data_IF_186458998025
#
_entry.id   IF_186458998025
#
_cell.length_a   1.000
_cell.length_b   1.000
_cell.length_c   1.000
_cell.angle_alpha   90.00
_cell.angle_beta   90.00
_cell.angle_gamma   90.00
#
_symmetry.space_group_name_H-M   'P 1'
#
loop_
_entity.id
_entity.type
_entity.pdbx_description
1 polymer ?
#
# COMPACT_ATOMS: atom_id res chain seq x y z
N UNK A 1 -28.47 96.33 14.82
CA UNK A 1 -27.14 95.45 14.53
C UNK A 1 -27.61 94.88 13.31
N UNK A 2 -26.70 94.88 11.82
CA UNK A 2 -26.08 94.22 10.94
C UNK A 2 -27.42 93.21 9.98
N UNK A 3 -27.61 93.64 8.96
CA UNK A 3 -27.32 92.78 7.89
C UNK A 3 -27.99 91.59 7.66
N UNK A 4 -28.22 91.24 6.68
CA UNK A 4 -28.46 91.17 5.65
C UNK A 4 -30.25 90.57 4.65
N UNK A 5 -30.58 90.88 3.73
CA UNK A 5 -31.93 90.46 3.10
C UNK A 5 -31.13 89.63 1.70
N UNK A 6 -32.39 89.43 1.68
CA UNK A 6 -32.81 88.85 -0.25
C UNK A 6 -32.07 87.40 -0.17
N UNK A 7 -32.64 86.72 -1.30
CA UNK A 7 -34.23 86.80 -2.22
C UNK A 7 -34.86 85.57 -2.45
N UNK A 8 -36.35 85.87 -2.27
CA UNK A 8 -37.11 84.63 -2.60
C UNK A 8 -37.30 84.40 -3.95
N UNK A 9 -38.57 83.58 -4.21
CA UNK A 9 -39.54 83.38 -5.70
C UNK A 9 -39.45 82.34 -5.88
N UNK A 10 -40.42 81.43 -6.73
CA UNK A 10 -41.49 81.83 -6.65
C UNK A 10 -42.58 80.48 -7.29
N UNK A 11 -43.52 80.12 -7.13
CA UNK A 11 -44.97 79.79 -7.64
C UNK A 11 -44.75 78.81 -8.57
N UNK A 12 -45.57 77.97 -8.66
CA UNK A 12 -47.21 77.74 -9.07
C UNK A 12 -47.60 77.43 -10.43
N UNK A 13 -48.36 76.05 -10.34
CA UNK A 13 -49.55 75.85 -11.74
C UNK A 13 -48.51 75.11 -12.93
N UNK A 14 -50.00 73.92 -13.39
CA UNK A 14 -49.90 73.24 -14.18
C UNK A 14 -49.73 72.71 -15.64
N UNK A 15 -50.05 71.82 -16.33
CA UNK A 15 -49.79 71.35 -17.45
C UNK A 15 -49.36 70.28 -17.95
N UNK A 16 -49.91 69.44 -18.28
CA UNK A 16 -50.55 69.00 -19.32
C UNK A 16 -49.97 68.10 -20.67
N UNK A 17 -50.52 66.99 -20.76
CA UNK A 17 -50.16 65.79 -21.77
C UNK A 17 -49.83 66.14 -23.34
N UNK A 18 -49.58 65.63 -24.46
CA UNK A 18 -49.04 64.21 -24.62
C UNK A 18 -47.83 63.92 -25.66
N UNK A 19 -47.70 62.48 -25.86
CA UNK A 19 -46.83 61.60 -26.86
C UNK A 19 -45.53 61.99 -27.92
N UNK A 20 -44.19 60.89 -27.85
CA UNK A 20 -43.98 60.52 -28.85
C UNK A 20 -42.99 59.70 -28.41
N UNK A 21 -43.65 58.68 -28.77
CA UNK A 21 -43.35 57.73 -30.02
C UNK A 21 -42.31 56.19 -29.90
N UNK A 22 -42.13 55.38 -30.31
CA UNK A 22 -41.91 54.12 -29.95
C UNK A 22 -40.33 53.44 -30.63
N UNK A 23 -40.30 52.99 -30.48
CA UNK A 23 -40.50 51.11 -31.04
C UNK A 23 -40.50 50.17 -29.85
N UNK A 24 -41.10 49.32 -30.34
CA UNK A 24 -41.01 47.60 -29.40
C UNK A 24 -39.54 47.12 -29.48
N UNK A 25 -39.17 46.40 -28.02
CA UNK A 25 -38.84 44.99 -28.61
C UNK A 25 -39.43 44.19 -27.58
N UNK A 26 -39.76 42.53 -27.66
CA UNK A 26 -40.10 41.87 -26.65
C UNK A 26 -38.72 41.21 -25.92
N UNK A 27 -39.10 41.79 -24.67
CA UNK A 27 -38.26 40.54 -23.68
C UNK A 27 -38.17 39.18 -24.47
N UNK A 28 -37.38 38.21 -24.89
CA UNK A 28 -37.00 37.50 -25.48
C UNK A 28 -36.78 36.73 -24.51
N UNK A 29 -37.91 35.77 -24.23
CA UNK A 29 -37.49 34.84 -22.73
C UNK A 29 -36.97 33.82 -23.90
N UNK A 30 -35.38 33.26 -23.96
CA UNK A 30 -35.15 31.80 -24.50
C UNK A 30 -35.60 30.98 -24.30
N UNK A 31 -36.37 30.24 -25.52
CA UNK A 31 -37.42 29.39 -25.26
C UNK A 31 -36.45 28.25 -24.26
N UNK A 32 -37.15 27.55 -23.41
CA UNK A 32 -36.92 26.88 -22.20
C UNK A 32 -36.51 25.51 -23.04
N UNK A 33 -36.57 24.81 -24.41
CA UNK A 33 -35.74 24.43 -24.91
C UNK A 33 -34.34 24.62 -25.06
N UNK A 34 -33.93 25.77 -25.38
CA UNK A 34 -32.28 25.87 -25.56
C UNK A 34 -31.61 26.01 -24.32
N UNK A 35 -32.21 26.75 -23.49
CA UNK A 35 -31.54 26.25 -21.61
C UNK A 35 -31.42 25.03 -21.78
N UNK A 36 -32.76 24.45 -21.36
CA UNK A 36 -32.87 22.73 -21.44
C UNK A 36 -31.87 21.60 -22.06
N UNK A 37 -31.70 21.80 -23.44
CA UNK A 37 -31.16 21.77 -24.60
C UNK A 37 -29.47 21.35 -23.96
N UNK A 38 -29.21 23.02 -23.68
CA UNK A 38 -27.39 22.60 -23.02
C UNK A 38 -27.50 22.15 -21.76
N UNK A 39 -28.29 22.24 -21.04
CA UNK A 39 -28.36 21.39 -19.58
C UNK A 39 -27.96 19.54 -20.09
N UNK A 40 -28.73 19.56 -20.77
CA UNK A 40 -28.91 17.76 -21.37
C UNK A 40 -27.49 17.59 -21.99
N UNK A 41 -26.98 18.46 -23.18
CA UNK A 41 -25.54 17.99 -23.56
C UNK A 41 -24.60 18.26 -22.20
N UNK A 42 -24.69 19.32 -21.60
CA UNK A 42 -23.51 19.22 -20.78
C UNK A 42 -23.63 18.08 -19.93
N UNK A 43 -24.88 17.71 -19.03
CA UNK A 43 -24.88 15.76 -18.69
C UNK A 43 -24.36 14.79 -19.82
N UNK A 44 -24.75 14.95 -20.79
CA UNK A 44 -24.34 13.70 -21.93
C UNK A 44 -22.59 14.18 -21.86
N UNK A 45 -21.90 14.82 -21.94
CA UNK A 45 -20.54 15.55 -22.42
C UNK A 45 -19.75 15.25 -20.76
N UNK A 46 -20.02 15.59 -19.86
CA UNK A 46 -19.94 14.81 -18.37
C UNK A 46 -19.73 13.58 -18.27
N UNK A 47 -20.85 12.83 -18.82
CA UNK A 47 -21.12 11.49 -18.50
C UNK A 47 -20.16 10.27 -19.40
N UNK A 48 -19.98 11.26 -20.63
CA UNK A 48 -19.20 10.46 -22.02
C UNK A 48 -17.96 10.96 -21.03
N UNK A 49 -17.44 12.26 -20.60
CA UNK A 49 -15.78 12.39 -19.83
C UNK A 49 -15.75 11.84 -18.98
N UNK A 50 -16.46 11.26 -18.26
CA UNK A 50 -15.93 10.26 -16.98
C UNK A 50 -16.03 8.67 -17.49
N UNK A 51 -16.40 8.47 -18.80
CA UNK A 51 -16.49 7.36 -19.26
C UNK A 51 -15.24 7.08 -20.18
N UNK A 52 -15.39 8.08 -20.50
CA UNK A 52 -14.07 8.08 -22.10
C UNK A 52 -12.36 8.17 -21.34
N UNK A 53 -11.96 7.97 -20.54
CA UNK A 53 -10.93 7.29 -19.63
C UNK A 53 -10.82 6.18 -18.52
N UNK A 54 -9.93 5.42 -19.00
CA UNK A 54 -9.47 4.02 -18.42
C UNK A 54 -8.44 4.53 -16.99
N UNK A 55 -9.81 5.24 -15.76
CA UNK A 55 -9.19 4.66 -14.52
C UNK A 55 -9.02 6.05 -13.62
N UNK A 56 -10.15 5.44 -13.06
CA UNK A 56 -10.64 6.47 -12.02
C UNK A 56 -11.95 7.86 -11.77
N UNK A 57 -12.93 7.37 -11.58
CA UNK A 57 -13.85 8.33 -11.11
C UNK A 57 -14.34 7.95 -9.76
N UNK A 58 -14.25 8.45 -8.60
CA UNK A 58 -14.69 8.75 -6.89
C UNK A 58 -15.33 10.21 -6.90
N UNK A 59 -16.83 9.78 -6.91
CA UNK A 59 -16.95 11.12 -5.30
C UNK A 59 -18.43 10.85 -5.61
N UNK A 60 -19.24 10.15 -4.74
CA UNK A 60 -20.16 10.15 -3.52
C UNK A 60 -20.35 9.16 -2.57
N UNK A 61 -18.68 8.81 -2.14
CA UNK A 61 -18.46 9.56 -1.23
C UNK A 61 -18.05 8.91 0.00
N UNK A 62 -18.71 8.50 0.21
CA UNK A 62 -17.82 6.62 1.66
C UNK A 62 -18.14 5.17 0.98
N UNK A 63 -16.97 4.99 0.58
CA UNK A 63 -16.80 3.87 0.38
C UNK A 63 -15.20 3.35 0.53
N UNK A 64 -15.13 2.95 1.70
CA UNK A 64 -14.03 2.94 2.79
C UNK A 64 -13.58 1.28 2.03
N UNK A 65 -13.06 1.03 0.97
CA UNK A 65 -12.29 0.24 0.26
C UNK A 65 -10.93 0.97 1.37
N UNK A 66 -10.34 0.24 1.75
CA UNK A 66 -9.13 -0.18 2.38
C UNK A 66 -8.39 -0.43 1.03
N UNK A 67 -8.38 0.27 0.16
CA UNK A 67 -6.93 -0.28 -0.62
C UNK A 67 -5.88 0.17 0.00
N UNK A 68 -5.54 -0.43 0.78
CA UNK A 68 -4.05 -0.78 1.21
C UNK A 68 -3.40 -0.40 -0.53
N UNK A 69 -3.13 0.50 -0.97
CA UNK A 69 -2.17 1.25 -2.16
C UNK A 69 -0.88 0.76 -1.05
N UNK A 70 -0.36 -0.21 -0.76
CA UNK A 70 1.16 -0.96 -1.10
C UNK A 70 1.64 0.01 -2.44
N UNK A 71 1.81 1.45 -2.02
CA UNK A 71 3.13 1.79 -3.04
C UNK A 71 3.99 0.42 -3.11
N UNK A 72 3.53 0.23 -4.56
CA UNK A 72 4.67 -0.39 -5.42
C UNK A 72 5.90 0.13 -5.15
N UNK A 73 6.60 -0.42 -3.57
CA UNK A 73 8.23 0.56 -3.50
C UNK A 73 8.51 -0.71 -4.71
N UNK A 74 9.32 -0.35 -5.73
CA UNK A 74 9.44 -0.93 -6.75
C UNK A 74 11.23 -1.05 -5.89
N UNK A 75 11.25 -2.78 -5.80
CA UNK A 75 12.22 -2.74 -4.48
C UNK A 75 12.02 -3.96 -3.57
N UNK A 76 10.70 -3.84 -3.18
CA UNK A 76 10.16 -4.76 -1.57
C UNK A 76 9.94 -6.25 -2.09
N UNK A 77 10.75 -7.12 -1.49
CA UNK A 77 10.03 -8.60 -1.78
C UNK A 77 8.84 -8.64 -1.00
N UNK A 78 8.74 -7.73 0.30
CA UNK A 78 7.42 -8.42 1.15
C UNK A 78 5.96 -8.37 0.53
N UNK A 79 5.73 -7.84 -0.63
CA UNK A 79 4.66 -7.77 -1.16
C UNK A 79 4.78 -9.04 -2.10
N UNK A 80 5.85 -9.77 -2.20
CA UNK A 80 6.31 -11.37 -2.81
C UNK A 80 5.46 -12.15 -1.54
N UNK A 81 5.74 -11.94 0.00
CA UNK A 81 4.98 -12.71 0.73
C UNK A 81 3.98 -13.17 0.55
N UNK A 82 3.36 -11.80 0.43
CA UNK A 82 1.37 -12.12 0.03
C UNK A 82 1.21 -12.71 -0.66
N UNK A 83 1.99 -12.56 -1.93
CA UNK A 83 1.03 -13.59 -3.52
C UNK A 83 1.80 -14.84 -3.09
N UNK A 84 3.23 -15.26 -2.41
CA UNK A 84 3.84 -16.64 -1.91
C UNK A 84 2.38 -17.36 -1.11
N UNK A 85 1.98 -16.48 -0.51
CA UNK A 85 1.45 -17.47 0.90
C UNK A 85 0.43 -18.59 0.93
N UNK A 86 0.17 -18.80 -0.30
CA UNK A 86 -1.29 -19.52 -0.97
C UNK A 86 -0.28 -20.78 -1.42
N UNK A 87 0.79 -20.78 -2.13
CA UNK A 87 1.31 -21.48 -2.32
C UNK A 87 2.10 -21.82 -1.41
N UNK A 88 3.02 -21.65 -0.51
CA UNK A 88 3.40 -21.88 0.59
C UNK A 88 2.69 -23.13 1.38
N UNK A 89 1.52 -22.88 1.99
CA UNK A 89 0.63 -23.30 2.28
C UNK A 89 0.32 -24.51 1.80
N UNK A 90 0.23 -24.66 0.32
CA UNK A 90 0.19 -25.75 -0.47
C UNK A 90 1.62 -26.53 -0.18
N UNK A 91 2.89 -26.03 -0.08
CA UNK A 91 3.62 -26.43 0.40
C UNK A 91 3.88 -27.41 1.56
N UNK A 92 3.95 -26.40 2.42
CA UNK A 92 4.20 -26.66 3.60
C UNK A 92 3.22 -27.40 4.71
N UNK A 93 1.95 -27.43 3.95
CA UNK A 93 0.78 -28.06 4.70
C UNK A 93 0.91 -27.80 6.22
N UNK A 94 0.49 -29.20 6.81
CA UNK A 94 0.95 -28.95 8.29
C UNK A 94 1.74 -28.49 8.94
N UNK A 95 2.85 -28.53 7.86
CA UNK A 95 4.34 -27.82 9.00
C UNK A 95 3.60 -26.26 8.86
N UNK A 96 3.14 -25.53 8.17
CA UNK A 96 2.68 -24.44 8.48
C UNK A 96 1.30 -23.66 9.71
N UNK A 97 1.90 -24.61 10.64
CA UNK A 97 1.16 -24.23 11.66
C UNK A 97 1.75 -23.05 13.13
N UNK A 98 2.87 -23.07 12.88
CA UNK A 98 3.49 -21.85 13.86
C UNK A 98 4.59 -21.29 12.32
N UNK A 99 4.21 -19.98 12.43
CA UNK A 99 4.82 -19.44 11.56
C UNK A 99 5.47 -17.53 12.03
N UNK A 100 6.96 -17.24 11.82
CA UNK A 100 7.31 -16.52 12.20
C UNK A 100 7.28 -15.44 11.15
N UNK A 101 7.07 -14.08 10.82
CA UNK A 101 7.39 -13.39 9.93
C UNK A 101 8.81 -12.11 10.51
N UNK A 102 9.84 -12.30 9.66
CA UNK A 102 11.12 -11.30 10.11
C UNK A 102 11.67 -10.23 8.89
N UNK A 103 10.60 -9.02 8.82
CA UNK A 103 11.03 -8.12 7.82
C UNK A 103 10.18 -7.04 8.01
N UNK A 104 10.76 -6.15 6.82
CA UNK A 104 9.37 -4.72 6.58
C UNK A 104 7.76 -5.17 7.12
N UNK A 105 7.04 -4.80 6.98
CA UNK A 105 5.63 -4.76 7.27
C UNK A 105 4.98 -6.48 7.81
N UNK A 106 5.98 -6.49 8.91
CA UNK A 106 5.71 -7.92 9.66
C UNK A 106 4.01 -7.96 10.14
N UNK A 107 3.76 -6.65 10.47
CA UNK A 107 2.21 -6.34 10.84
C UNK A 107 0.88 -7.09 10.17
N UNK A 108 1.15 -6.55 8.31
CA UNK A 108 0.95 -6.56 7.86
C UNK A 108 0.38 -8.43 7.33
N UNK A 109 1.65 -8.58 6.83
CA UNK A 109 1.91 -10.18 7.19
C UNK A 109 1.04 -11.06 8.58
N UNK A 110 1.36 -10.66 9.54
CA UNK A 110 0.78 -11.49 10.76
C UNK A 110 -0.92 -11.41 10.67
N UNK A 111 -1.34 -9.86 10.60
CA UNK A 111 -2.50 -9.52 9.82
C UNK A 111 -3.22 -10.49 9.12
N UNK A 112 -2.89 -10.76 8.22
CA UNK A 112 -3.21 -11.91 6.88
C UNK A 112 -3.31 -13.01 7.33
N UNK A 113 -2.22 -13.37 7.96
CA UNK A 113 -2.18 -14.61 8.48
C UNK A 113 -3.13 -15.42 9.82
N UNK A 114 -3.50 -14.37 10.21
CA UNK A 114 -4.31 -14.53 11.82
C UNK A 114 -6.00 -13.96 11.60
N UNK A 115 -6.28 -13.58 10.25
CA UNK A 115 -7.38 -13.92 9.82
C UNK A 115 -8.25 -14.90 9.24
N UNK A 116 -7.02 -15.99 8.96
CA UNK A 116 -7.26 -17.10 8.16
C UNK A 116 -7.64 -18.42 9.48
N UNK A 117 -7.27 -18.26 10.73
CA UNK A 117 -7.72 -18.65 11.91
C UNK A 117 -6.75 -20.26 11.79
N UNK A 118 -6.14 -20.65 11.22
CA UNK A 118 -5.55 -21.96 10.79
C UNK A 118 -3.89 -21.60 11.04
N UNK A 119 -3.47 -20.91 11.26
CA UNK A 119 -2.21 -20.57 11.62
C UNK A 119 -1.82 -19.50 12.86
N UNK A 120 -1.14 -19.80 13.44
CA UNK A 120 -0.69 -18.82 14.60
C UNK A 120 0.78 -18.08 13.99
N UNK A 121 0.85 -16.76 14.38
CA UNK A 121 1.71 -15.64 13.39
C UNK A 121 2.37 -15.40 14.10
N UNK A 122 3.50 -14.86 14.03
CA UNK A 122 4.22 -13.99 14.57
C UNK A 122 4.96 -13.11 13.89
N UNK A 123 5.05 -11.86 14.36
CA UNK A 123 6.40 -11.01 13.54
C UNK A 123 7.09 -10.28 14.17
N UNK A 124 8.76 -10.30 13.54
CA UNK A 124 9.25 -9.53 14.23
C UNK A 124 9.68 -8.24 13.15
N UNK A 125 9.35 -7.18 13.63
CA UNK A 125 9.05 -5.50 12.80
C UNK A 125 10.86 -5.12 13.07
N UNK A 126 11.80 -4.84 12.28
CA UNK A 126 13.11 -4.36 12.35
C UNK A 126 13.08 -3.31 12.20
N UNK A 127 12.38 -2.03 11.81
CA UNK A 127 12.13 -0.80 11.74
C UNK A 127 10.81 0.15 12.57
N UNK A 128 11.26 1.68 12.90
CA UNK A 128 10.22 2.13 14.03
C UNK A 128 9.12 2.47 13.67
N UNK A 129 8.23 2.99 14.71
CA UNK A 129 6.73 2.36 14.15
C UNK A 129 6.07 3.31 14.36
N UNK A 130 6.86 5.05 14.23
CA UNK A 130 6.79 6.41 14.62
C UNK A 130 5.29 6.95 13.39
N UNK A 131 5.08 6.13 12.16
CA UNK A 131 4.09 6.40 11.02
C UNK A 131 3.19 5.38 11.29
N UNK A 132 2.67 4.41 11.92
CA UNK A 132 2.22 2.96 11.84
C UNK A 132 0.79 3.31 12.26
N UNK A 133 0.17 2.33 11.00
CA UNK A 133 -1.61 2.36 11.50
C UNK A 133 -1.69 1.48 12.99
N UNK A 134 -3.47 1.93 13.65
CA UNK A 134 -3.80 1.57 14.28
C UNK A 134 -3.78 0.34 14.44
N UNK A 135 -3.93 -0.62 13.31
CA UNK A 135 -3.94 -2.19 13.48
C UNK A 135 -2.28 -3.03 13.99
N UNK A 136 -1.28 -2.37 13.03
CA UNK A 136 -0.09 -2.67 13.58
C UNK A 136 0.00 -2.74 15.26
N UNK A 137 -0.12 -1.12 15.59
CA UNK A 137 0.22 -0.57 17.22
C UNK A 137 -0.79 -2.10 17.81
N UNK A 138 -1.68 -2.18 17.54
CA UNK A 138 -2.91 -3.23 18.40
C UNK A 138 -2.03 -4.70 18.04
N UNK A 139 -1.43 -5.10 17.14
CA UNK A 139 -0.65 -5.88 17.19
C UNK A 139 0.65 -6.56 18.00
N UNK A 140 1.34 -5.25 18.18
CA UNK A 140 2.35 -4.50 19.21
C UNK A 140 2.10 -5.39 20.39
N UNK A 141 0.80 -4.23 20.75
CA UNK A 141 0.78 -3.85 22.39
C UNK A 141 0.18 -5.59 22.82
N UNK A 142 -0.30 -6.58 21.52
CA UNK A 142 -1.06 -8.13 22.06
C UNK A 142 0.07 -8.74 21.93
N UNK A 143 1.71 -8.27 21.83
CA UNK A 143 2.71 -9.67 21.44
C UNK A 143 2.64 -10.56 20.52
N UNK A 144 1.67 -10.12 19.42
CA UNK A 144 2.07 -10.96 17.86
C UNK A 144 3.15 -10.42 17.17
N UNK A 145 3.08 -8.91 16.99
CA UNK A 145 4.40 -8.58 16.70
C UNK A 145 5.33 -7.78 17.94
N UNK A 146 6.76 -8.28 17.85
CA UNK A 146 7.83 -7.44 18.62
C UNK A 146 9.00 -6.14 17.43
N UNK A 147 9.19 -5.54 18.23
CA UNK A 147 10.14 -4.44 17.60
C UNK A 147 11.46 -4.64 18.21
N UNK A 148 12.14 -5.70 17.36
CA UNK A 148 13.79 -5.76 17.37
C UNK A 148 14.55 -5.09 16.77
N UNK A 149 15.45 -5.06 17.11
CA UNK A 149 17.22 -4.98 15.86
C UNK A 149 17.06 -6.18 15.24
N UNK A 150 16.79 -6.55 14.09
CA UNK A 150 17.42 -8.03 13.75
C UNK A 150 18.89 -8.07 13.87
N UNK A 151 19.10 -7.25 14.14
CA UNK A 151 21.02 -7.37 14.19
C UNK A 151 21.52 -8.59 15.78
N UNK A 152 20.62 -8.41 16.42
CA UNK A 152 20.62 -9.06 18.09
C UNK A 152 19.88 -10.65 17.59
N UNK A 153 19.82 -11.41 18.34
CA UNK A 153 19.03 -12.37 18.90
C UNK A 153 17.89 -12.02 18.50
N UNK A 154 17.30 -12.53 17.97
CA UNK A 154 15.33 -12.50 18.06
C UNK A 154 14.56 -13.03 19.52
N UNK A 155 13.75 -12.08 19.34
CA UNK A 155 12.98 -12.36 21.09
C UNK A 155 12.63 -13.44 21.46
N UNK A 156 12.96 -14.24 20.38
CA UNK A 156 12.46 -15.92 20.59
C UNK A 156 12.82 -16.63 21.00
N UNK A 157 12.62 -18.13 21.83
CA UNK A 157 13.28 -19.21 21.97
C UNK A 157 13.14 -19.90 20.89
N UNK A 158 14.78 -20.61 20.86
CA UNK A 158 14.64 -21.96 19.81
C UNK A 158 13.74 -22.67 19.50
N UNK A 159 13.79 -23.24 17.93
CA UNK A 159 12.38 -24.34 18.02
C UNK A 159 10.65 -23.97 18.63
N UNK A 160 10.72 -22.33 18.39
CA UNK A 160 9.32 -21.68 18.59
C UNK A 160 8.53 -21.84 17.49
N UNK A 161 8.85 -22.00 16.72
CA UNK A 161 8.10 -21.70 15.12
C UNK A 161 8.87 -23.12 14.16
N UNK A 162 7.57 -23.75 13.41
CA UNK A 162 7.79 -24.03 12.77
C UNK A 162 8.44 -23.61 10.82
N UNK A 163 7.93 -22.57 10.70
CA UNK A 163 8.63 -21.83 9.73
C UNK A 163 8.76 -20.21 10.35
N UNK A 164 10.28 -20.00 9.59
CA UNK A 164 10.56 -18.67 9.40
C UNK A 164 10.18 -18.24 8.08
N UNK A 165 10.01 -16.78 7.99
CA UNK A 165 9.59 -16.19 6.57
C UNK A 165 10.62 -14.78 6.83
N UNK A 166 10.90 -14.81 5.63
CA UNK A 166 12.38 -13.75 6.15
C UNK A 166 12.64 -12.93 4.76
N UNK A 167 11.82 -11.32 5.11
CA UNK A 167 11.94 -10.37 3.99
C UNK A 167 12.54 -9.52 4.03
N UNK A 168 13.89 -9.47 2.68
CA UNK A 168 13.98 -7.80 2.79
C UNK A 168 15.09 -7.70 3.95
N UNK A 169 15.20 -8.45 4.77
CA UNK A 169 16.35 -8.62 6.06
C UNK A 169 17.13 -9.32 6.23
N UNK A 170 17.28 -10.48 5.12
CA UNK A 170 18.46 -11.56 5.41
C UNK A 170 19.77 -10.83 5.64
N UNK A 171 20.30 -10.09 5.21
CA UNK A 171 21.57 -9.36 4.87
C UNK A 171 21.94 -8.82 6.63
N UNK A 172 21.09 -8.70 7.01
CA UNK A 172 21.22 -8.22 8.56
C UNK A 172 21.01 -9.24 9.70
N UNK A 173 20.64 -10.31 9.05
CA UNK A 173 20.51 -11.33 9.87
C UNK A 173 22.25 -12.37 10.41
N UNK A 174 22.55 -12.10 11.44
CA UNK A 174 23.41 -12.38 11.36
C UNK A 174 22.86 -14.29 11.60
N UNK A 175 24.34 -15.09 11.26
CA UNK A 175 24.11 -16.90 11.18
C UNK A 175 23.33 -16.91 12.58
N UNK A 176 23.98 -16.59 13.72
CA UNK A 176 23.77 -17.20 14.96
C UNK A 176 22.24 -16.69 15.33
N UNK A 177 21.42 -16.04 14.79
CA UNK A 177 20.04 -15.34 15.29
C UNK A 177 18.92 -16.60 14.74
N UNK A 178 19.46 -17.27 13.26
CA UNK A 178 19.00 -18.27 12.52
C UNK A 178 19.00 -19.79 12.94
N UNK A 179 20.19 -19.87 14.09
CA UNK A 179 20.84 -21.21 13.93
C UNK A 179 19.52 -22.00 14.74
N UNK A 180 18.37 -22.15 15.12
CA UNK A 180 17.53 -23.05 15.47
C UNK A 180 16.09 -22.57 15.27
N UNK A 181 16.02 -22.91 13.81
CA UNK A 181 14.42 -23.20 13.62
C UNK A 181 14.02 -24.34 11.90
N UNK A 182 13.07 -24.50 12.10
CA UNK A 182 13.16 -26.49 11.39
C UNK A 182 13.42 -25.81 9.81
N UNK A 183 12.76 -25.06 9.60
CA UNK A 183 12.67 -24.34 8.06
C UNK A 183 12.62 -23.47 8.20
N UNK A 184 13.41 -22.26 6.72
CA UNK A 184 13.44 -21.17 6.53
C UNK A 184 13.23 -20.76 5.14
N UNK A 185 12.59 -19.43 4.97
CA UNK A 185 12.15 -19.17 3.69
C UNK A 185 12.49 -17.72 3.16
N UNK A 186 13.17 -17.86 2.72
CA UNK A 186 14.14 -16.14 2.40
C UNK A 186 13.50 -15.83 0.65
N UNK A 187 13.20 -14.36 1.02
CA UNK A 187 12.77 -13.72 -0.22
C UNK A 187 13.48 -12.43 -0.39
N UNK A 188 14.44 -12.72 -1.53
CA UNK A 188 15.66 -12.08 -1.64
C UNK A 188 15.05 -11.18 -3.06
N UNK A 189 15.53 -9.45 -2.70
CA UNK A 189 15.55 -8.87 -4.03
C UNK A 189 16.59 -9.20 -4.99
N UNK A 190 16.28 -9.26 -6.38
CA UNK A 190 16.93 -9.57 -7.36
C UNK A 190 18.17 -8.70 -8.22
N UNK A 191 19.18 -8.77 -8.50
CA UNK A 191 20.52 -8.36 -8.94
C UNK A 191 19.66 -7.55 -10.25
N UNK A 192 19.91 -6.67 -10.43
CA UNK A 192 19.73 -5.62 -12.20
C UNK A 192 18.24 -5.36 -12.35
N UNK A 193 17.48 -5.98 -11.67
CA UNK A 193 15.81 -5.16 -11.76
C UNK A 193 15.41 -3.76 -10.73
N UNK A 194 16.51 -3.45 -9.56
CA UNK A 194 16.35 -2.74 -8.51
C UNK A 194 16.74 -1.30 -8.60
N UNK A 195 17.09 -0.37 -8.61
CA UNK A 195 17.98 1.04 -7.54
C UNK A 195 17.24 1.26 -6.76
N UNK A 196 17.17 0.99 -5.32
CA UNK A 196 16.95 1.44 -4.49
C UNK A 196 16.42 3.37 -4.45
N UNK A 197 15.71 3.45 -4.21
CA UNK A 197 15.24 4.95 -4.58
C UNK A 197 16.00 5.44 -3.22
N UNK A 198 17.26 6.63 -3.35
CA UNK A 198 17.66 7.06 -2.13
C UNK A 198 16.93 7.57 -1.49
N UNK A 199 15.70 8.14 -1.63
CA UNK A 199 14.96 9.19 -0.62
C UNK A 199 14.11 7.55 -0.12
N UNK A 200 14.32 6.83 0.15
CA UNK A 200 13.63 5.39 1.04
C UNK A 200 14.55 4.64 1.29
N UNK A 201 16.24 5.00 2.05
CA UNK A 201 16.99 4.96 2.96
C UNK A 201 16.49 4.63 4.10
N UNK A 202 16.62 3.11 4.84
CA UNK A 202 15.56 3.05 6.04
C UNK A 202 16.65 3.70 6.88
N UNK A 203 15.66 4.54 7.97
CA UNK A 203 16.36 5.16 9.13
C UNK A 203 17.64 4.33 9.86
N UNK A 204 17.72 3.01 9.66
CA UNK A 204 18.47 2.14 10.17
C UNK A 204 19.83 1.22 9.15
N UNK A 205 20.13 1.78 8.03
CA UNK A 205 21.57 1.42 7.41
C UNK A 205 21.55 1.46 6.12
N UNK A 206 22.53 0.92 5.68
CA UNK A 206 22.75 0.37 4.02
C UNK A 206 21.68 -0.47 3.46
N UNK A 207 21.25 -0.15 2.57
CA UNK A 207 20.15 -1.19 1.72
C UNK A 207 20.47 -2.39 1.80
N UNK A 208 19.57 -3.98 1.28
CA UNK A 208 19.76 -4.99 1.41
C UNK A 208 20.33 -4.75 0.63
N UNK A 209 21.65 -5.64 0.30
CA UNK A 209 22.32 -6.11 -0.76
C UNK A 209 21.72 -7.02 -2.13
N UNK A 210 21.49 -6.21 -3.11
CA UNK A 210 21.16 -7.36 -4.13
C UNK A 210 21.92 -8.12 -4.86
N UNK A 211 22.20 -9.66 -4.26
CA UNK A 211 23.28 -10.34 -4.24
C UNK A 211 22.37 -10.87 -5.16
N UNK A 212 23.32 -12.11 -6.08
CA UNK A 212 22.68 -13.29 -7.21
C UNK A 212 22.44 -14.26 -6.50
N UNK A 213 21.67 -15.05 -7.17
CA UNK A 213 21.40 -16.42 -6.61
C UNK A 213 22.78 -17.11 -5.89
N UNK A 214 23.57 -17.65 -7.07
CA UNK A 214 24.56 -18.00 -7.04
C UNK A 214 25.58 -17.68 -5.82
N UNK A 215 25.40 -16.23 -5.35
CA UNK A 215 26.14 -15.82 -4.02
C UNK A 215 25.31 -16.06 -2.93
N UNK A 216 24.43 -16.08 -2.74
CA UNK A 216 22.94 -16.44 -1.96
C UNK A 216 23.20 -18.44 -1.50
N UNK A 217 23.19 -19.01 -2.50
CA UNK A 217 23.95 -20.35 -2.78
C UNK A 217 24.99 -20.48 -1.53
N UNK A 218 26.12 -19.83 -2.38
CA UNK A 218 27.30 -19.85 -1.68
C UNK A 218 27.40 -19.87 0.07
N UNK A 219 26.57 -18.60 0.32
CA UNK A 219 26.59 -18.08 2.16
C UNK A 219 25.55 -19.41 2.65
N UNK A 220 24.82 -19.74 1.99
CA UNK A 220 24.16 -20.53 2.65
C UNK A 220 24.77 -22.15 3.29
N UNK A 221 25.71 -22.84 2.10
CA UNK A 221 26.10 -23.56 2.35
C UNK A 221 27.67 -22.97 3.51
N UNK A 222 27.88 -21.87 3.22
CA UNK A 222 28.41 -21.22 4.63
C UNK A 222 28.18 -21.41 5.63
N UNK A 223 27.11 -21.19 5.90
CA UNK A 223 26.44 -20.85 7.20
C UNK A 223 25.45 -22.22 7.43
N UNK A 224 25.99 -23.49 6.77
CA UNK A 224 25.13 -24.67 7.32
C UNK A 224 23.79 -24.72 6.90
N UNK A 225 23.17 -23.62 6.14
CA UNK A 225 21.53 -24.13 5.63
C UNK A 225 21.67 -24.88 4.30
N UNK A 226 21.01 -25.65 4.20
CA UNK A 226 20.82 -26.39 2.90
C UNK A 226 19.64 -26.48 2.65
N UNK A 227 19.49 -26.67 1.01
CA UNK A 227 17.90 -26.34 0.54
C UNK A 227 17.40 -27.50 0.67
N UNK A 228 16.22 -27.40 0.71
CA UNK A 228 14.77 -28.09 1.35
C UNK A 228 14.37 -28.82 0.05
N UNK A 229 14.61 -29.82 -0.76
CA UNK A 229 14.04 -30.12 -1.82
C UNK A 229 12.38 -30.43 -1.70
N UNK A 230 12.20 -31.15 -0.84
CA UNK A 230 10.63 -31.54 -0.51
C UNK A 230 9.88 -30.83 -1.20
N UNK A 231 9.75 -29.18 0.11
CA UNK A 231 8.93 -28.34 0.08
C UNK A 231 8.99 -27.26 -1.14
N UNK A 232 10.00 -27.51 -1.84
CA UNK A 232 10.60 -26.70 -3.10
C UNK A 232 9.93 -27.17 -4.27
N UNK A 233 9.59 -28.62 -4.37
CA UNK A 233 9.27 -29.02 -5.33
C UNK A 233 7.60 -28.93 -5.07
N UNK A 234 7.07 -29.49 -4.23
CA UNK A 234 5.86 -28.67 -3.68
C UNK A 234 5.23 -27.59 -4.05
N UNK A 235 5.95 -26.63 -3.86
CA UNK A 235 6.24 -24.89 -4.32
C UNK A 235 6.11 -24.82 -5.78
N UNK A 236 7.18 -25.41 -6.84
CA UNK A 236 7.44 -25.32 -7.85
C UNK A 236 5.97 -26.30 -8.41
N UNK A 237 5.23 -27.24 -8.00
CA UNK A 237 4.22 -27.79 -8.63
C UNK A 237 3.00 -26.36 -8.26
N UNK A 238 2.65 -26.13 -7.62
CA UNK A 238 1.64 -25.18 -6.90
C UNK A 238 1.98 -23.69 -7.79
N UNK A 239 3.31 -23.92 -7.84
CA UNK A 239 3.13 -22.24 -8.85
C UNK A 239 2.91 -22.17 -10.06
N UNK A 240 3.25 -23.94 -11.18
CA UNK A 240 3.18 -23.86 -12.19
C UNK A 240 1.72 -23.98 -12.71
N UNK A 241 0.88 -24.76 -11.88
CA UNK A 241 -0.13 -24.58 -12.39
C UNK A 241 -0.78 -23.12 -12.46
N UNK A 242 -0.40 -22.26 -11.74
CA UNK A 242 -0.58 -20.98 -11.58
C UNK A 242 -0.07 -19.86 -12.18
N UNK A 243 1.05 -19.92 -13.29
CA UNK A 243 1.38 -19.28 -13.73
C UNK A 243 2.25 -17.98 -12.91
N UNK A 244 2.65 -18.57 -11.55
CA UNK A 244 3.16 -17.58 -11.04
C UNK A 244 4.40 -17.67 -11.28
N UNK A 245 4.99 -16.05 -11.11
CA UNK A 245 6.44 -15.79 -11.42
C UNK A 245 6.56 -14.96 -10.30
N UNK A 246 7.66 -15.00 -9.38
CA UNK A 246 7.99 -14.21 -8.14
C UNK A 246 8.83 -13.49 -8.77
N UNK A 247 8.52 -11.75 -8.48
CA UNK A 247 9.38 -10.25 -8.51
C UNK A 247 10.88 -10.84 -8.24
N UNK A 248 10.97 -11.59 -6.82
CA UNK A 248 12.17 -11.96 -5.92
C UNK A 248 12.57 -13.22 -6.21
N UNK A 249 14.21 -13.77 -5.87
CA UNK A 249 14.19 -14.58 -5.63
C UNK A 249 13.92 -15.41 -4.07
N UNK A 250 13.68 -16.41 -4.38
CA UNK A 250 12.53 -17.50 -2.90
C UNK A 250 13.62 -18.71 -2.85
N UNK A 251 13.95 -18.60 -1.71
CA UNK A 251 14.74 -19.96 -1.19
C UNK A 251 13.99 -20.70 -0.30
N UNK A 252 14.10 -22.19 -0.35
CA UNK A 252 13.49 -23.14 0.67
C UNK A 252 15.16 -23.84 1.23
N UNK A 253 14.98 -23.51 2.60
CA UNK A 253 16.09 -23.87 3.28
C UNK A 253 15.69 -24.67 4.80
N UNK A 254 16.77 -25.56 5.03
CA UNK A 254 16.38 -26.18 6.35
C UNK A 254 17.87 -26.09 6.72
N UNK A 255 18.35 -25.80 8.27
CA UNK A 255 18.92 -26.04 9.30
C UNK A 255 19.20 -27.11 9.86
N UNK A 256 20.02 -27.99 9.84
CA UNK A 256 20.53 -28.91 10.12
C UNK A 256 20.48 -29.51 12.18
N UNK A 257 19.42 -30.49 12.29
CA UNK A 257 19.00 -30.54 13.63
C UNK A 257 20.45 -30.91 14.55
#
# INVERSE_FOLDING_TARGET
>A
MSRRSVNPSRRVADGGLPSFGGPFHPKSRSPPVLTIALVVLGVIFLIAYFNSSPGRLKILGVTVTSKETVTRSEGSCTSEVMRALPYLKKAYGNAMQKVLHVGPDSCTVVSNLLKEGKVEAWGVEPYDLEDTDSTCKRLVRKGFVRMSDIKFPLPYRPDSFNLVIVSDALDYLTPRSSEKCLFHFFFTGNPGQQKAKVSELPKFGRPAKLRSSSWWTRYFVQTGLTENEGPLKKFEEATSQNKYQPDCQIFHLSSPR
#
